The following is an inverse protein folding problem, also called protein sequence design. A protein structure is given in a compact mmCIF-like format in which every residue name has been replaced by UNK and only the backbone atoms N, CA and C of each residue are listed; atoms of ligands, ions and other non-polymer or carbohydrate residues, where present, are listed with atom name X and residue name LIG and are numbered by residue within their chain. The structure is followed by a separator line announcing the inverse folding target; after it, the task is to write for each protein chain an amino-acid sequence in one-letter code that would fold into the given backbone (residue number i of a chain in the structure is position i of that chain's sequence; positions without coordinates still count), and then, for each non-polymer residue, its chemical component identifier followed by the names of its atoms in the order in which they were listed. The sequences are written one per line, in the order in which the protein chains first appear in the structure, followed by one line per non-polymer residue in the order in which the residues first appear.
data_IF_539461916067
#
_entry.id   IF_539461916067
#
_cell.length_a   1.000
_cell.length_b   1.000
_cell.length_c   1.000
_cell.angle_alpha   90.00
_cell.angle_beta   90.00
_cell.angle_gamma   90.00
#
_symmetry.space_group_name_H-M   'P 1'
#
loop_
_entity.id
_entity.type
_entity.pdbx_description
1 polymer ?
#
# COMPACT_ATOMS: atom_id res chain seq x y z
N UNK A 1 -13.96 2.27 -10.06
CA UNK A 1 -14.54 3.31 -9.58
C UNK A 1 -14.42 4.06 -10.64
N UNK A 2 -12.89 4.26 -10.98
CA UNK A 2 -11.97 5.56 -11.56
C UNK A 2 -11.16 5.32 -12.22
N UNK A 3 -10.04 5.64 -13.56
CA UNK A 3 -9.53 5.65 -14.07
C UNK A 3 -8.88 6.63 -14.60
N UNK A 4 -7.66 7.26 -14.21
CA UNK A 4 -6.80 8.10 -14.20
C UNK A 4 -5.57 7.87 -15.47
N UNK A 5 -6.10 8.22 -16.39
CA UNK A 5 -4.53 8.09 -17.74
C UNK A 5 -3.28 8.74 -17.63
N UNK A 6 -2.35 8.32 -18.23
CA UNK A 6 -0.89 9.17 -17.90
C UNK A 6 -1.16 10.91 -18.41
N UNK A 7 -1.80 11.21 -18.82
CA UNK A 7 -2.07 12.89 -19.19
C UNK A 7 -2.96 13.46 -17.74
N UNK A 8 -3.63 12.73 -16.96
CA UNK A 8 -4.30 12.92 -15.94
C UNK A 8 -5.41 13.13 -15.72
N UNK A 9 -6.40 12.31 -17.15
CA UNK A 9 -7.84 13.14 -17.59
C UNK A 9 -8.31 11.76 -16.43
N UNK A 10 -9.27 11.85 -15.57
CA UNK A 10 -10.49 11.05 -15.17
C UNK A 10 -11.46 10.23 -16.02
N UNK A 11 -11.46 9.39 -15.77
CA UNK A 11 -12.82 8.51 -16.56
C UNK A 11 -13.67 8.18 -15.41
N UNK A 12 -14.98 8.50 -14.64
CA UNK A 12 -15.39 7.29 -14.10
C UNK A 12 -16.49 6.45 -14.81
N UNK A 13 -15.88 5.45 -14.13
CA UNK A 13 -16.72 3.54 -14.98
C UNK A 13 -17.94 3.02 -14.50
N UNK A 14 -17.80 3.58 -12.54
CA UNK A 14 -18.62 2.86 -11.72
C UNK A 14 -18.74 3.96 -10.47
N UNK A 15 -19.92 4.49 -10.90
CA UNK A 15 -20.85 5.21 -9.58
C UNK A 15 -20.05 5.05 -8.44
N UNK A 16 -19.70 5.60 -7.58
CA UNK A 16 -18.93 5.94 -6.05
C UNK A 16 -20.28 4.52 -5.24
N UNK A 17 -21.19 4.63 -5.15
CA UNK A 17 -22.20 4.11 -4.14
C UNK A 17 -22.34 2.56 -5.25
N UNK A 18 -22.16 2.12 -6.43
CA UNK A 18 -22.32 0.46 -6.73
C UNK A 18 -20.94 0.24 -6.84
N UNK A 19 -21.12 -1.21 -6.40
CA UNK A 19 -19.24 -2.31 -6.20
C UNK A 19 -19.02 -2.27 -7.56
N UNK A 20 -17.63 -1.96 -7.75
CA UNK A 20 -17.04 -2.23 -8.52
C UNK A 20 -15.73 -3.58 -8.25
N UNK A 21 -15.53 -4.04 -9.83
CA UNK A 21 -15.03 -5.40 -9.28
C UNK A 21 -13.03 -5.09 -9.46
N UNK A 22 -12.32 -4.14 -8.53
CA UNK A 22 -11.09 -3.30 -8.48
C UNK A 22 -9.93 -4.45 -7.66
N UNK A 23 -10.68 -4.76 -6.21
CA UNK A 23 -9.65 -5.75 -5.27
C UNK A 23 -9.15 -7.04 -5.27
N UNK A 24 -10.63 -7.89 -6.15
CA UNK A 24 -10.76 -9.31 -5.94
C UNK A 24 -10.75 -9.67 -4.39
N UNK A 25 -9.98 -10.91 -4.49
CA UNK A 25 -9.82 -11.50 -3.33
C UNK A 25 -8.53 -10.49 -2.32
N UNK A 26 -9.61 -9.97 -1.48
CA UNK A 26 -8.33 -9.05 -0.87
C UNK A 26 -8.73 -8.90 0.69
N UNK A 27 -8.11 -8.60 1.97
CA UNK A 27 -8.15 -8.08 2.90
C UNK A 27 -7.39 -6.99 3.08
N UNK A 28 -7.81 -6.47 4.52
CA UNK A 28 -7.18 -5.59 5.08
C UNK A 28 -8.14 -5.60 6.43
N UNK A 29 -7.52 -5.24 7.89
CA UNK A 29 -8.00 -5.66 8.96
C UNK A 29 -8.92 -6.80 9.19
N UNK A 30 -10.09 -6.36 9.69
CA UNK A 30 -11.24 -7.21 9.65
C UNK A 30 -12.23 -7.82 8.22
N UNK A 31 -11.96 -6.42 7.18
CA UNK A 31 -12.35 -6.33 5.86
C UNK A 31 -11.84 -7.63 4.87
N UNK A 32 -12.51 -8.37 4.52
CA UNK A 32 -12.50 -8.85 3.30
C UNK A 32 -13.21 -9.11 2.16
N UNK A 33 -12.58 -9.34 1.04
CA UNK A 33 -13.40 -8.71 -0.19
C UNK A 33 -13.46 -7.69 -0.26
N UNK A 34 -12.71 -6.74 -0.32
CA UNK A 34 -12.84 -5.23 -0.43
C UNK A 34 -13.59 -4.28 -1.44
N UNK A 35 -14.17 -5.14 -2.58
CA UNK A 35 -14.52 -5.02 -3.48
C UNK A 35 -15.79 -4.08 -3.04
N UNK A 36 -16.56 -4.42 -1.93
CA UNK A 36 -18.07 -3.97 -1.12
C UNK A 36 -17.80 -3.06 -0.60
N UNK A 37 -15.92 -2.44 0.05
CA UNK A 37 -16.09 -1.77 1.10
C UNK A 37 -15.35 -0.54 0.90
N UNK A 38 -14.86 -0.43 -0.63
CA UNK A 38 -13.58 0.23 -0.93
C UNK A 38 -14.08 1.10 -2.46
N UNK A 39 -13.60 2.32 -2.68
CA UNK A 39 -13.26 2.50 -4.36
C UNK A 39 -11.74 2.25 -4.29
N UNK A 40 -12.02 1.73 -5.68
CA UNK A 40 -10.86 1.65 -7.14
C UNK A 40 -10.43 2.79 -7.71
N UNK A 41 -8.98 3.06 -7.98
CA UNK A 41 -8.95 4.30 -8.46
C UNK A 41 -7.77 3.53 -9.59
N UNK A 42 -8.06 3.33 -10.58
CA UNK A 42 -6.70 2.64 -11.84
C UNK A 42 -6.20 3.48 -12.16
N UNK A 43 -4.54 3.68 -12.22
CA UNK A 43 -3.77 4.30 -12.80
C UNK A 43 -3.23 3.66 -14.33
N UNK A 44 -3.18 4.31 -15.60
CA UNK A 44 -2.30 3.73 -16.48
C UNK A 44 -0.73 3.55 -16.01
N UNK A 45 -0.46 2.48 -16.22
CA UNK A 45 1.11 2.09 -16.41
C UNK A 45 1.54 0.98 -16.87
N UNK A 46 2.03 0.72 -17.90
CA UNK A 46 2.47 -0.55 -18.25
C UNK A 46 2.99 -1.50 -17.35
N UNK A 47 3.40 -1.49 -16.18
CA UNK A 47 3.31 -2.56 -15.67
C UNK A 47 4.60 -3.27 -15.11
N UNK A 48 4.89 -4.03 -14.22
CA UNK A 48 6.46 -4.68 -14.33
C UNK A 48 6.29 -5.59 -15.32
N UNK A 49 5.21 -6.15 -15.84
CA UNK A 49 5.38 -7.10 -17.29
C UNK A 49 6.09 -6.81 -18.57
N UNK A 50 5.75 -5.25 -18.89
CA UNK A 50 5.88 -4.67 -19.88
C UNK A 50 6.66 -3.32 -19.81
N UNK A 51 7.38 -3.00 -18.52
CA UNK A 51 8.03 -2.01 -18.49
C UNK A 51 7.71 -1.05 -17.54
N UNK A 52 8.20 -1.13 -16.60
CA UNK A 52 7.02 -0.73 -15.02
C UNK A 52 7.56 0.96 -15.11
N UNK A 53 7.33 1.77 -15.34
CA UNK A 53 8.03 3.32 -15.28
C UNK A 53 7.37 4.09 -14.41
N UNK A 54 7.63 5.33 -14.03
CA UNK A 54 7.47 6.01 -12.99
C UNK A 54 6.01 7.16 -13.58
N UNK A 55 5.07 7.33 -12.66
CA UNK A 55 4.10 8.04 -12.88
C UNK A 55 4.19 9.48 -13.10
N UNK A 56 3.50 9.97 -14.24
CA UNK A 56 3.85 11.14 -14.64
C UNK A 56 3.05 12.39 -13.92
N UNK A 57 4.00 13.43 -13.55
CA UNK A 57 3.48 14.46 -12.66
C UNK A 57 2.05 15.27 -12.14
N UNK A 58 1.32 15.03 -13.58
CA UNK A 58 0.32 15.46 -13.61
C UNK A 58 -0.59 14.53 -13.76
N UNK A 59 -0.75 13.26 -13.82
CA UNK A 59 -1.46 11.98 -13.41
C UNK A 59 -1.66 11.76 -11.63
N UNK A 60 -0.51 12.43 -10.58
CA UNK A 60 -0.37 12.49 -9.79
C UNK A 60 -1.03 13.49 -9.28
N UNK A 61 -0.88 14.82 -9.84
CA UNK A 61 -1.67 15.64 -9.28
C UNK A 61 -3.37 15.45 -9.76
N UNK A 62 -3.63 14.83 -10.76
CA UNK A 62 -4.57 14.38 -10.82
C UNK A 62 -5.77 13.30 -9.79
N UNK A 63 -4.61 12.42 -9.32
CA UNK A 63 -5.35 10.86 -8.58
C UNK A 63 -5.07 12.10 -6.96
N UNK A 64 -4.12 13.16 -6.86
CA UNK A 64 -4.14 13.49 -5.34
C UNK A 64 -5.52 14.90 -4.93
N UNK A 65 -5.90 15.48 -6.42
CA UNK A 65 -7.19 15.96 -6.58
C UNK A 65 -8.47 15.23 -5.96
N UNK A 66 -8.53 13.87 -6.84
CA UNK A 66 -9.65 12.71 -6.57
C UNK A 66 -9.51 12.44 -5.08
N UNK A 67 -8.28 11.78 -4.85
CA UNK A 67 -8.52 11.75 -3.17
C UNK A 67 -8.82 12.34 -2.47
N UNK A 68 -8.49 13.61 -2.70
CA UNK A 68 -8.88 14.90 -1.31
C UNK A 68 -10.22 14.74 -1.61
N UNK A 69 -10.77 14.77 -2.70
CA UNK A 69 -12.52 14.88 -2.59
C UNK A 69 -13.03 13.45 -1.94
N UNK A 70 -12.55 12.63 -2.21
CA UNK A 70 -13.02 10.91 -1.70
C UNK A 70 -12.66 11.11 -0.25
N UNK A 71 -12.06 11.60 0.03
CA UNK A 71 -11.06 11.22 1.35
C UNK A 71 -12.53 12.42 2.18
N UNK A 72 -12.59 13.93 1.87
CA UNK A 72 -13.73 14.70 2.01
C UNK A 72 -14.84 14.18 2.63
N UNK A 73 -15.50 13.49 0.89
CA UNK A 73 -16.71 13.03 0.89
C UNK A 73 -17.32 12.24 1.79
N UNK A 74 -16.28 10.72 2.21
CA UNK A 74 -16.82 9.30 2.54
C UNK A 74 -15.97 9.76 3.60
N UNK A 75 -14.95 10.87 4.84
CA UNK A 75 -14.78 10.80 5.51
C UNK A 75 -13.09 9.40 5.53
N UNK A 76 -12.85 8.87 4.58
CA UNK A 76 -11.37 7.99 4.66
C UNK A 76 -10.07 8.55 5.56
N UNK A 77 -10.10 7.83 6.37
CA UNK A 77 -9.18 7.58 7.24
C UNK A 77 -7.60 7.15 6.35
N UNK A 78 -6.28 8.19 6.63
CA UNK A 78 -5.12 8.15 5.89
C UNK A 78 -4.65 6.70 5.79
N UNK A 79 -4.81 5.89 6.70
CA UNK A 79 -4.05 4.60 6.75
C UNK A 79 -5.27 3.85 5.70
N UNK A 80 -6.44 3.85 5.45
CA UNK A 80 -7.66 3.34 4.46
C UNK A 80 -7.11 3.66 2.90
N UNK A 81 -5.82 4.67 2.58
CA UNK A 81 -5.44 4.97 0.74
C UNK A 81 -4.20 3.90 0.65
N UNK A 82 -4.95 2.78 0.47
CA UNK A 82 -4.38 1.50 0.22
C UNK A 82 -3.90 1.27 -1.29
N UNK A 83 -2.60 0.54 -1.53
CA UNK A 83 -2.31 0.15 -2.94
C UNK A 83 -2.78 -1.69 -2.74
N UNK A 84 -2.68 -1.98 -4.36
CA UNK A 84 -3.08 -3.46 -4.44
C UNK A 84 -2.42 -4.00 -3.38
N UNK A 85 -1.21 -4.25 -3.54
CA UNK A 85 -0.66 -5.41 -3.16
C UNK A 85 -0.34 -5.38 -1.26
N UNK A 86 -0.92 -3.97 -0.64
CA UNK A 86 -1.37 -3.86 0.27
C UNK A 86 -2.40 -5.03 0.90
N UNK A 87 -3.55 -4.86 0.13
CA UNK A 87 -4.60 -5.59 0.38
C UNK A 87 -4.65 -6.95 -0.34
N UNK A 88 -3.71 -7.27 -0.74
CA UNK A 88 -3.53 -8.83 -1.49
C UNK A 88 -2.15 -8.99 -1.74
N UNK A 89 -0.82 -9.15 -0.74
CA UNK A 89 0.24 -9.36 -1.19
C UNK A 89 0.43 -10.08 -2.04
N UNK A 90 0.09 -11.50 -1.86
CA UNK A 90 0.33 -12.73 -2.48
C UNK A 90 0.20 -12.88 -4.04
N UNK A 91 -0.56 -11.91 -4.75
CA UNK A 91 -1.19 -11.73 -6.10
C UNK A 91 -0.47 -10.72 -6.55
N UNK A 92 -0.17 -9.49 -6.21
CA UNK A 92 -0.65 -7.90 -6.77
C UNK A 92 0.73 -7.42 -6.58
N UNK A 93 1.37 -7.05 -7.52
CA UNK A 93 2.82 -5.54 -7.14
C UNK A 93 2.25 -4.34 -6.65
N UNK A 94 1.00 -4.13 -7.77
CA UNK A 94 0.75 -2.64 -7.86
C UNK A 94 0.50 -1.76 -6.94
N UNK A 95 0.32 -0.81 -6.75
CA UNK A 95 1.05 0.25 -7.83
C UNK A 95 2.74 0.42 -7.63
N UNK A 96 3.17 -0.70 -6.88
CA UNK A 96 4.94 -1.00 -6.91
C UNK A 96 5.62 0.22 -6.16
N UNK A 97 7.18 0.30 -6.42
CA UNK A 97 7.90 1.05 -6.03
C UNK A 97 7.98 2.56 -6.20
N UNK A 98 8.00 2.91 -7.66
CA UNK A 98 8.14 3.73 -8.30
C UNK A 98 6.67 4.92 -7.98
N UNK A 99 5.60 4.45 -6.77
CA UNK A 99 4.43 4.93 -6.29
C UNK A 99 4.77 5.82 -5.50
N UNK A 100 4.48 7.32 -5.66
CA UNK A 100 4.79 8.18 -4.43
C UNK A 100 4.19 8.53 -3.41
N UNK A 101 3.86 7.16 -2.81
CA UNK A 101 3.27 7.16 -1.45
C UNK A 101 3.96 8.68 0.04
N UNK A 102 5.19 8.80 -0.49
CA UNK A 102 5.34 9.76 0.68
C UNK A 102 5.22 11.39 0.31
N UNK A 103 5.24 11.26 -1.23
CA UNK A 103 4.51 12.49 -1.53
C UNK A 103 2.92 13.08 -1.09
N UNK A 104 1.67 11.93 -1.27
CA UNK A 104 0.74 12.03 -1.02
C UNK A 104 0.62 11.91 0.04
N UNK A 105 1.61 11.12 0.97
CA UNK A 105 1.40 11.12 2.77
C UNK A 105 1.11 12.49 2.95
N UNK A 106 1.98 13.70 2.21
CA UNK A 106 1.96 15.07 2.96
C UNK A 106 0.71 15.60 3.05
N UNK A 107 -0.03 15.25 1.91
CA UNK A 107 -1.79 15.55 1.71
C UNK A 107 -2.97 14.61 2.44
N UNK A 108 -2.03 13.67 3.39
CA UNK A 108 -3.07 12.78 4.69
C UNK A 108 -3.28 11.96 3.49
N UNK A 109 -2.81 11.33 2.61
CA UNK A 109 -3.55 10.14 1.57
C UNK A 109 -2.21 9.00 1.45
N UNK A 110 -2.98 8.29 2.46
CA UNK A 110 -1.65 7.14 2.91
C UNK A 110 -0.96 8.31 4.29
N UNK A 111 -0.54 6.92 5.04
CA UNK A 111 0.52 7.12 6.17
C UNK A 111 1.66 7.09 5.46
N UNK A 112 2.49 7.97 5.90
CA UNK A 112 4.16 7.38 5.93
C UNK A 112 4.86 7.76 7.37
N UNK A 113 6.18 7.23 7.38
CA UNK A 113 6.88 7.09 8.55
C UNK A 113 8.37 8.58 8.29
N UNK A 114 8.77 8.90 9.65
CA UNK A 114 9.74 10.03 9.46
C UNK A 114 10.59 8.97 10.63
N UNK A 115 12.00 8.59 9.74
CA UNK A 115 13.20 8.09 10.35
C UNK A 115 13.85 9.17 10.80
N UNK A 116 13.84 8.81 12.37
CA UNK A 116 15.50 8.90 12.62
C UNK A 116 16.60 8.17 13.13
N UNK A 117 17.76 8.65 12.43
CA UNK A 117 19.25 8.14 12.53
C UNK A 117 19.85 7.25 13.39
N UNK A 118 18.96 7.29 14.30
CA UNK A 118 19.53 6.55 15.63
C UNK A 118 19.29 4.97 15.51
N UNK A 119 20.07 4.34 15.63
CA UNK A 119 20.52 2.55 15.78
C UNK A 119 19.82 2.16 16.83
N UNK A 120 19.77 0.89 16.29
CA UNK A 120 19.25 0.17 17.26
C UNK A 120 19.61 -1.14 17.78
N UNK A 121 20.55 -1.94 17.82
CA UNK A 121 20.79 -3.40 18.12
C UNK A 121 19.69 -4.24 18.60
N UNK A 122 19.17 -4.94 17.79
CA UNK A 122 17.89 -6.36 18.53
C UNK A 122 18.79 -7.70 17.75
N UNK A 123 18.11 -8.46 18.47
CA UNK A 123 18.02 -9.97 17.92
C UNK A 123 17.10 -10.49 16.90
N UNK A 124 17.87 -11.05 15.79
CA UNK A 124 16.92 -11.40 14.46
C UNK A 124 16.26 -12.03 14.78
N UNK A 125 15.45 -13.01 16.25
CA UNK A 125 14.11 -13.76 16.19
C UNK A 125 13.18 -12.80 16.71
N UNK A 126 13.49 -11.73 17.27
CA UNK A 126 12.68 -11.10 17.86
C UNK A 126 12.01 -9.71 16.79
N UNK A 127 13.20 -9.66 15.81
CA UNK A 127 13.03 -8.87 14.80
C UNK A 127 11.71 -9.00 14.02
N UNK A 128 11.92 -10.41 13.73
CA UNK A 128 10.55 -11.14 13.10
C UNK A 128 9.62 -11.33 13.55
N UNK A 129 9.22 -11.75 14.59
CA UNK A 129 8.04 -11.37 15.76
C UNK A 129 7.42 -10.27 15.89
N UNK A 130 8.29 -9.13 16.21
CA UNK A 130 7.89 -7.81 16.32
C UNK A 130 7.41 -6.93 14.68
N UNK A 131 8.31 -7.48 13.78
CA UNK A 131 7.45 -6.88 12.99
C UNK A 131 6.12 -7.46 12.38
N UNK A 132 5.56 -8.83 12.25
CA UNK A 132 4.97 -9.24 11.88
C UNK A 132 3.19 -8.94 12.72
N UNK A 133 4.09 -8.52 14.15
CA UNK A 133 3.00 -7.98 15.11
C UNK A 133 2.39 -6.67 14.67
N UNK A 134 3.69 -5.97 14.46
CA UNK A 134 2.95 -4.02 14.33
C UNK A 134 2.44 -4.19 12.75
N UNK A 135 3.06 -5.08 11.41
CA UNK A 135 2.36 -4.61 10.04
C UNK A 135 0.35 -5.32 10.35
N UNK A 136 0.24 -6.45 11.41
CA UNK A 136 -1.00 -6.97 11.77
C UNK A 136 -1.80 -5.24 12.43
N UNK A 137 -1.19 -4.73 13.26
CA UNK A 137 -1.76 -3.66 13.71
C UNK A 137 -1.97 -2.74 13.14
N UNK A 138 -1.15 -2.47 11.52
CA UNK A 138 -1.34 -1.39 10.31
C UNK A 138 -2.32 -2.24 9.60
N UNK A 139 -3.20 -3.22 9.44
CA UNK A 139 -3.95 -3.93 8.85
C UNK A 139 -3.10 -5.37 7.60
N UNK A 140 -2.09 -5.28 7.92
CA UNK A 140 -1.90 -6.27 6.90
C UNK A 140 -2.20 -7.73 6.82
N UNK A 141 -2.54 -8.60 6.10
CA UNK A 141 -3.04 -10.11 6.52
C UNK A 141 -2.03 -11.10 5.18
N UNK A 142 -2.92 -11.85 5.36
CA UNK A 142 -2.21 -13.13 4.63
C UNK A 142 -0.55 -13.74 5.70
N UNK A 143 -1.01 -13.62 6.32
CA UNK A 143 0.48 -14.30 6.93
C UNK A 143 0.14 -15.00 8.49
N UNK A 144 0.82 -16.17 8.89
CA UNK A 144 0.26 -16.87 10.23
C UNK A 144 1.40 -15.81 11.31
N UNK A 145 1.27 -15.84 12.81
CA UNK A 145 1.78 -14.87 13.42
C UNK A 145 2.78 -15.83 14.31
N UNK A 146 2.27 -17.65 14.43
CA UNK A 146 2.89 -17.96 15.04
C UNK A 146 3.59 -19.35 14.16
N UNK A 147 3.03 -19.38 12.92
CA UNK A 147 4.19 -20.19 11.81
C UNK A 147 4.70 -19.77 10.75
N UNK A 148 5.69 -19.80 10.98
CA UNK A 148 6.82 -19.06 9.06
C UNK A 148 6.13 -19.62 8.04
N UNK A 149 5.73 -19.19 7.21
CA UNK A 149 5.42 -19.35 5.71
C UNK A 149 6.56 -18.64 4.79
N UNK A 150 6.39 -19.55 3.27
CA UNK A 150 7.29 -18.99 2.05
C UNK A 150 6.42 -17.58 1.67
N UNK A 151 5.06 -17.59 2.00
CA UNK A 151 4.41 -16.45 1.58
C UNK A 151 4.82 -15.62 2.22
N UNK A 152 5.53 -15.46 3.77
CA UNK A 152 5.47 -14.18 4.09
C UNK A 152 6.49 -13.35 3.79
N UNK A 153 7.71 -13.94 3.17
CA UNK A 153 8.66 -13.05 1.99
C UNK A 153 7.63 -12.44 0.86
N UNK A 154 6.74 -12.28 0.60
CA UNK A 154 5.54 -11.46 -0.58
C UNK A 154 5.14 -10.37 0.50
N UNK A 155 5.04 -10.51 1.90
CA UNK A 155 3.46 -9.91 2.67
C UNK A 155 4.99 -8.83 2.84
N UNK A 156 6.36 -9.28 3.11
CA UNK A 156 7.54 -8.10 3.49
C UNK A 156 7.76 -7.25 2.39
N UNK A 157 7.50 -8.10 0.99
CA UNK A 157 8.12 -7.25 -0.07
C UNK A 157 6.90 -6.15 -0.51
N UNK A 158 5.69 -6.37 0.23
CA UNK A 158 4.10 -5.41 -0.15
C UNK A 158 4.79 -4.11 0.49
N UNK A 159 5.32 -5.02 2.24
CA UNK A 159 5.40 -3.60 3.04
C UNK A 159 6.63 -2.53 2.67
N UNK A 160 7.15 -3.35 2.18
CA UNK A 160 9.05 -2.35 1.35
C UNK A 160 8.57 -1.65 -0.09
N UNK A 161 7.38 -2.37 -0.75
CA UNK A 161 7.38 -1.60 -1.94
C UNK A 161 6.43 -0.38 -1.70
N UNK A 162 6.07 0.06 -0.46
CA UNK A 162 4.98 0.88 0.06
C UNK A 162 6.10 1.61 0.74
N UNK A 163 6.75 1.20 1.24
CA UNK A 163 7.51 2.16 2.68
C UNK A 163 9.48 2.83 2.50
N UNK A 164 9.32 1.11 1.73
CA UNK A 164 10.88 1.31 1.37
C UNK A 164 11.12 0.88 0.44
N UNK A 165 10.68 2.02 -1.12
CA UNK A 165 10.45 1.29 -2.66
C UNK A 165 12.26 0.89 -2.63
N UNK A 166 12.92 1.66 -2.15
CA UNK A 166 14.54 1.44 -2.64
C UNK A 166 15.46 -0.21 -2.58
N UNK A 167 14.71 -0.55 -1.16
CA UNK A 167 14.85 -2.17 -0.61
C UNK A 167 14.05 -2.87 -0.41
N UNK A 168 13.53 -3.50 -1.67
CA UNK A 168 12.58 -4.74 -1.39
C UNK A 168 13.17 -5.85 -1.79
N UNK A 169 13.59 -6.47 -0.81
CA UNK A 169 14.04 -7.20 -0.89
C UNK A 169 13.75 -8.34 -0.04
N UNK A 170 12.25 -8.59 0.50
CA UNK A 170 11.75 -9.45 0.94
C UNK A 170 12.57 -9.98 2.22
N UNK A 171 13.29 -9.44 2.84
CA UNK A 171 14.31 -9.74 4.58
C UNK A 171 13.72 -8.49 4.90
N UNK A 172 13.30 -9.14 7.11
CA UNK A 172 13.33 -8.29 7.57
C UNK A 172 14.39 -7.47 8.21
N UNK A 173 14.78 -6.30 7.42
CA UNK A 173 16.45 -5.66 8.11
C UNK A 173 15.65 -4.79 9.44
N UNK A 174 16.43 -4.14 10.69
CA UNK A 174 16.27 -3.32 11.36
C UNK A 174 15.37 -1.96 10.60
N UNK A 175 15.42 -1.61 9.90
CA UNK A 175 14.98 -0.71 8.97
C UNK A 175 13.52 -0.65 8.86
N UNK A 176 13.33 -2.14 7.94
CA UNK A 176 12.32 -2.59 8.21
C UNK A 176 11.58 -2.77 9.30
N UNK A 177 11.44 -3.09 10.37
CA UNK A 177 11.48 -3.22 11.85
C UNK A 177 11.03 -1.74 12.14
N UNK A 178 11.85 -0.77 12.16
CA UNK A 178 11.98 0.44 12.50
C UNK A 178 10.68 1.07 11.99
N UNK A 179 10.70 0.96 10.48
CA UNK A 179 9.21 1.82 10.17
C UNK A 179 7.82 0.91 10.17
N UNK A 180 7.45 -0.17 10.86
CA UNK A 180 6.72 -0.86 11.28
C UNK A 180 6.21 -0.66 12.38
N UNK A 181 7.58 -0.50 13.23
CA UNK A 181 6.87 0.27 14.74
C UNK A 181 6.51 2.05 14.81
N UNK A 182 7.03 2.69 13.87
CA UNK A 182 6.55 3.92 13.48
C UNK A 182 5.40 4.29 12.89
N UNK A 183 4.54 2.93 12.39
CA UNK A 183 3.42 3.22 11.63
C UNK A 183 2.27 2.31 12.54
N UNK A 184 2.50 1.35 13.36
CA UNK A 184 1.57 0.74 13.91
C UNK A 184 1.30 1.05 15.47
#
# INVERSE_FOLDING_TARGET
HYLINRKGVITQIVKDKNIAWHAGKSRWNYFKNLNKFSIGIELVNKGHKLGYESFPPVQIQTLTKLCKFLKKKYNIKPVNFLGHSDIAPLRKIDPGEKFPWQRLSRYKIGKWHQLDKKKSEKNKEELKSNFFKNIYKIGYRYFNRSKKSNKDRLVIKAFQRRYLPNEVSGKITEKTLKISQLLA
#
